data_IF_074664160764
#
_entry.id   IF_074664160764
#
_cell.length_a   1.000
_cell.length_b   1.000
_cell.length_c   1.000
_cell.angle_alpha   90.00
_cell.angle_beta   90.00
_cell.angle_gamma   90.00
#
_symmetry.space_group_name_H-M   'P 1'
#
loop_
_entity.id
_entity.type
_entity.pdbx_description
1 polymer ?
#
# COMPACT_ATOMS: atom_id res chain seq x y z
N UNK A 1 -6.07 7.03 5.66
CA UNK A 1 -7.28 7.33 6.06
C UNK A 1 -7.16 6.62 7.49
N UNK A 2 -8.02 5.21 7.87
CA UNK A 2 -7.91 4.81 9.18
C UNK A 2 -6.85 4.97 10.20
N UNK A 3 -5.66 4.35 9.59
CA UNK A 3 -4.37 4.13 10.36
C UNK A 3 -3.28 5.32 11.06
N UNK A 4 -3.62 6.54 9.52
CA UNK A 4 -3.19 7.78 10.20
C UNK A 4 -3.97 9.30 10.74
N UNK A 5 -4.91 9.16 10.02
CA UNK A 5 -5.95 10.32 10.15
C UNK A 5 -7.04 10.23 11.22
N UNK A 6 -7.93 8.86 11.54
CA UNK A 6 -8.54 9.04 12.31
C UNK A 6 -7.64 9.20 13.80
N UNK A 7 -6.82 8.93 14.23
CA UNK A 7 -6.78 9.69 15.47
C UNK A 7 -6.59 10.82 15.61
N UNK A 8 -5.75 11.29 15.10
CA UNK A 8 -5.96 12.80 14.64
C UNK A 8 -7.35 13.75 14.19
N UNK A 9 -8.04 12.93 13.69
CA UNK A 9 -9.58 14.15 13.28
C UNK A 9 -10.56 13.53 14.68
N UNK A 10 -10.45 12.95 15.11
CA UNK A 10 -11.22 12.35 16.02
C UNK A 10 -10.67 12.66 17.66
N UNK A 11 -9.43 13.02 17.64
CA UNK A 11 -9.06 13.11 18.82
C UNK A 11 -9.85 13.83 19.77
N UNK A 12 -10.41 15.01 19.84
CA UNK A 12 -11.53 15.33 20.41
C UNK A 12 -12.99 15.75 20.64
N UNK A 13 -12.83 14.02 20.15
CA UNK A 13 -14.81 13.70 19.98
C UNK A 13 -14.82 12.29 20.87
N UNK A 14 -16.28 11.74 21.16
CA UNK A 14 -16.29 10.92 22.03
C UNK A 14 -15.69 9.81 21.28
N UNK A 15 -15.02 9.76 20.12
CA UNK A 15 -14.50 8.64 19.32
C UNK A 15 -13.35 8.36 19.19
N UNK A 16 -12.79 9.15 20.22
CA UNK A 16 -11.26 9.44 20.12
C UNK A 16 -10.48 8.04 20.82
N UNK A 17 -11.50 7.05 21.66
CA UNK A 17 -10.42 5.85 22.22
C UNK A 17 -10.62 5.02 21.05
N UNK A 18 -12.01 4.76 20.24
CA UNK A 18 -12.08 3.95 19.58
C UNK A 18 -11.54 4.13 17.95
N UNK A 19 -11.12 5.49 17.73
CA UNK A 19 -10.35 5.68 16.70
C UNK A 19 -8.78 5.56 17.04
N UNK A 20 -8.02 5.20 18.13
CA UNK A 20 -7.00 4.83 18.09
C UNK A 20 -7.16 3.25 18.46
N UNK A 21 -7.81 2.79 18.38
CA UNK A 21 -8.49 1.19 18.85
C UNK A 21 -8.32 0.25 17.00
N UNK A 22 -9.34 0.99 16.23
CA UNK A 22 -9.43 0.74 15.01
C UNK A 22 -8.07 0.77 14.82
N UNK A 23 -7.42 2.24 14.66
CA UNK A 23 -5.78 2.34 13.92
C UNK A 23 -5.25 1.53 14.10
N UNK A 24 -4.82 1.08 15.36
CA UNK A 24 -3.85 0.07 15.57
C UNK A 24 -3.78 -1.25 15.40
N UNK A 25 -5.05 -1.41 14.87
CA UNK A 25 -5.59 -3.08 14.45
C UNK A 25 -5.30 -2.76 12.84
N UNK A 26 -4.89 -1.81 12.54
CA UNK A 26 -5.41 -1.62 10.89
C UNK A 26 -4.12 -1.79 10.13
N UNK A 27 -3.74 -2.57 9.36
CA UNK A 27 -2.53 -2.88 8.75
C UNK A 27 -3.21 -2.58 7.01
N UNK A 28 -2.08 -2.16 6.52
CA UNK A 28 -2.39 -2.29 4.52
C UNK A 28 -2.04 -4.19 4.33
N UNK A 29 -2.03 -4.82 3.53
CA UNK A 29 -2.26 -6.19 3.53
C UNK A 29 -0.88 -6.33 3.48
N UNK A 30 0.01 -6.09 2.64
CA UNK A 30 1.08 -6.85 2.49
C UNK A 30 2.55 -6.78 3.51
N UNK A 31 2.25 -5.44 4.29
CA UNK A 31 2.46 -4.92 5.56
C UNK A 31 2.29 -5.85 7.05
N UNK A 32 0.85 -6.42 6.81
CA UNK A 32 0.22 -7.49 7.92
C UNK A 32 0.83 -8.91 7.93
N UNK A 33 0.82 -8.82 6.34
CA UNK A 33 1.51 -10.51 5.89
C UNK A 33 2.82 -10.37 6.44
N UNK A 34 3.63 -9.55 5.73
CA UNK A 34 5.39 -9.69 6.32
C UNK A 34 6.15 -9.35 7.97
N UNK A 35 5.10 -8.26 7.93
CA UNK A 35 5.64 -7.64 9.53
C UNK A 35 4.96 -7.94 10.24
N UNK A 36 3.78 -8.40 10.47
CA UNK A 36 3.12 -9.00 11.33
C UNK A 36 3.05 -10.54 11.54
N UNK A 37 2.79 -11.18 10.46
CA UNK A 37 2.61 -12.93 10.48
C UNK A 37 3.99 -13.49 9.80
N UNK A 38 4.97 -12.73 9.90
CA UNK A 38 6.25 -13.05 9.31
C UNK A 38 6.26 -13.75 8.04
N UNK A 39 5.18 -13.67 7.30
CA UNK A 39 5.73 -14.73 5.98
C UNK A 39 5.72 -13.84 4.89
N UNK A 40 7.28 -14.55 4.36
CA UNK A 40 7.70 -13.91 2.84
C UNK A 40 7.84 -14.86 1.84
N UNK A 41 7.57 -16.23 2.05
CA UNK A 41 6.99 -17.14 1.18
C UNK A 41 6.22 -17.64 0.53
N UNK A 42 5.54 -18.00 -0.51
CA UNK A 42 4.39 -18.64 -1.14
C UNK A 42 4.68 -19.62 -1.99
N UNK A 43 3.94 -21.05 -1.75
CA UNK A 43 3.51 -21.85 -2.74
C UNK A 43 3.21 -21.50 -4.28
N UNK A 44 2.43 -20.40 -4.35
CA UNK A 44 2.33 -19.53 -5.77
C UNK A 44 3.30 -19.39 -6.75
N UNK A 45 3.13 -20.06 -7.81
CA UNK A 45 4.24 -20.05 -8.84
C UNK A 45 3.34 -18.82 -9.64
N UNK A 46 3.96 -18.16 -10.68
CA UNK A 46 3.30 -17.47 -11.61
C UNK A 46 4.56 -16.94 -12.77
N UNK A 47 4.48 -17.59 -13.87
CA UNK A 47 6.02 -17.23 -14.46
C UNK A 47 6.12 -15.44 -15.36
N UNK A 48 7.04 -15.39 -15.59
CA UNK A 48 7.30 -14.13 -16.42
C UNK A 48 8.13 -12.96 -15.42
N UNK A 49 7.63 -11.50 -16.44
CA UNK A 49 8.23 -10.61 -15.69
C UNK A 49 7.54 -9.63 -14.62
N UNK A 50 8.11 -9.36 -13.84
CA UNK A 50 6.61 -8.83 -12.52
C UNK A 50 7.66 -7.75 -12.13
N UNK A 51 6.52 -6.28 -12.06
CA UNK A 51 7.37 -5.02 -11.88
C UNK A 51 6.12 -4.63 -10.58
N UNK A 52 6.91 -3.54 -9.70
CA UNK A 52 5.75 -2.89 -8.20
C UNK A 52 5.68 -1.47 -8.81
N UNK A 53 4.79 -0.86 -9.14
CA UNK A 53 4.67 1.02 -9.17
C UNK A 53 3.72 1.02 -7.80
N UNK A 54 4.50 1.69 -7.06
CA UNK A 54 3.97 2.66 -5.62
C UNK A 54 3.04 2.72 -5.34
N UNK A 55 1.79 2.46 -4.60
CA UNK A 55 0.38 3.47 -4.45
C UNK A 55 1.02 4.53 -3.41
N UNK A 56 0.74 5.71 -4.17
CA UNK A 56 0.69 7.52 -3.40
C UNK A 56 0.08 6.77 -1.84
N UNK A 57 -0.75 6.43 -1.35
CA UNK A 57 -0.98 6.55 -0.15
C UNK A 57 -0.77 5.41 0.58
N UNK A 58 0.18 3.83 -0.18
CA UNK A 58 1.00 3.67 0.53
C UNK A 58 2.47 3.80 0.84
N UNK A 59 2.67 4.12 0.30
CA UNK A 59 4.31 5.37 0.22
C UNK A 59 4.39 6.48 1.04
N UNK A 60 3.88 7.66 0.22
CA UNK A 60 3.75 8.41 0.84
C UNK A 60 2.35 8.33 2.14
N UNK A 61 1.54 8.40 2.21
CA UNK A 61 0.65 8.12 3.27
C UNK A 61 0.91 7.27 4.60
N UNK A 62 1.55 5.66 3.78
CA UNK A 62 1.94 4.54 5.28
C UNK A 62 3.45 4.35 5.48
N UNK A 63 3.55 5.32 4.37
CA UNK A 63 5.33 5.30 4.44
C UNK A 63 5.98 3.95 4.33
N UNK A 64 5.60 3.21 3.66
CA UNK A 64 5.53 1.62 3.00
C UNK A 64 5.74 1.07 1.90
N UNK A 65 6.63 0.87 1.87
CA UNK A 65 7.11 0.23 0.33
C UNK A 65 7.99 -0.88 0.07
N UNK A 66 8.71 -1.73 1.57
CA UNK A 66 9.42 -2.63 1.29
C UNK A 66 8.39 -4.33 1.34
N UNK A 67 7.38 -4.24 2.00
CA UNK A 67 6.58 -5.04 2.76
C UNK A 67 5.73 -5.69 0.77
N UNK A 68 5.12 -4.95 -0.38
CA UNK A 68 5.15 -5.31 -1.34
C UNK A 68 6.22 -5.75 -2.12
N UNK A 69 7.42 -5.32 -2.09
CA UNK A 69 8.27 -5.76 -3.06
C UNK A 69 9.26 -7.27 -2.11
N UNK A 70 9.31 -7.58 -1.09
CA UNK A 70 9.35 -8.99 -0.35
C UNK A 70 8.52 -9.84 -0.89
N UNK A 71 7.49 -9.53 -0.88
CA UNK A 71 6.13 -10.73 -1.53
C UNK A 71 6.62 -11.13 -2.79
N UNK A 72 6.77 -10.00 -3.57
CA UNK A 72 6.97 -9.47 -5.25
C UNK A 72 8.48 -10.47 -5.30
N UNK A 73 9.01 -10.18 -4.92
CA UNK A 73 10.49 -10.68 -4.86
C UNK A 73 10.82 -12.07 -4.91
N UNK A 74 9.98 -12.59 -3.70
CA UNK A 74 9.77 -14.28 -3.36
C UNK A 74 8.77 -14.84 -4.42
N UNK A 75 8.07 -14.03 -5.37
CA UNK A 75 7.27 -15.18 -6.14
C UNK A 75 8.36 -16.03 -7.24
N UNK A 76 7.76 -17.32 -6.95
CA UNK A 76 8.64 -18.41 -7.98
C UNK A 76 8.02 -18.15 -9.05
N UNK A 77 9.02 -17.90 -10.19
CA UNK A 77 8.98 -18.39 -11.17
C UNK A 77 9.04 -17.11 -11.88
N UNK A 78 8.63 -15.56 -10.65
CA UNK A 78 8.71 -14.56 -11.82
C UNK A 78 10.03 -14.05 -11.22
N UNK A 79 10.75 -13.30 -12.22
CA UNK A 79 11.53 -12.10 -12.25
C UNK A 79 10.62 -10.74 -11.74
N UNK A 80 11.37 -10.79 -10.83
CA UNK A 80 10.81 -9.04 -10.94
C UNK A 80 12.45 -8.10 -10.97
N UNK A 81 11.45 -7.24 -11.93
CA UNK A 81 12.17 -5.70 -12.38
C UNK A 81 11.51 -4.81 -11.66
N UNK A 82 12.71 -3.73 -11.57
CA UNK A 82 12.28 -2.20 -11.13
C UNK A 82 11.75 -1.50 -12.32
N UNK A 83 10.76 -0.62 -11.93
CA UNK A 83 10.00 0.27 -12.65
C UNK A 83 10.99 1.52 -12.52
N UNK A 84 11.42 2.01 -13.50
CA UNK A 84 11.82 3.08 -13.41
C UNK A 84 10.40 4.18 -13.17
N UNK A 85 10.77 5.34 -12.33
CA UNK A 85 9.79 6.53 -11.89
C UNK A 85 8.74 5.48 -11.06
N UNK A 86 9.03 4.56 -10.40
CA UNK A 86 8.22 3.34 -9.14
C UNK A 86 7.05 4.36 -8.40
N UNK A 87 7.46 5.30 -8.08
CA UNK A 87 7.08 6.31 -7.18
C UNK A 87 5.98 7.63 -7.42
N UNK A 88 6.45 7.59 -8.92
CA UNK A 88 5.11 8.69 -9.85
C UNK A 88 3.98 8.43 -9.59
N UNK A 89 3.18 9.55 -9.51
CA UNK A 89 1.57 9.25 -9.16
C UNK A 89 1.27 8.51 -10.83
N UNK A 90 0.28 7.57 -10.39
CA UNK A 90 -0.35 6.87 -11.56
C UNK A 90 -1.72 7.87 -12.24
N UNK A 91 -1.90 8.98 -11.61
CA UNK A 91 -2.65 9.59 -12.03
C UNK A 91 -3.95 9.26 -11.84
N UNK A 92 -4.53 8.54 -10.82
CA UNK A 92 -5.77 6.94 -11.22
C UNK A 92 -6.40 8.04 -9.61
N UNK A 93 -6.31 8.49 -8.98
CA UNK A 93 -6.85 9.25 -7.66
C UNK A 93 -7.85 9.50 -7.95
N UNK A 94 -9.29 9.07 -7.71
CA UNK A 94 -10.74 9.20 -7.43
C UNK A 94 -11.14 10.46 -8.25
N UNK A 95 -11.05 11.51 -7.92
CA UNK A 95 -12.09 12.77 -8.49
C UNK A 95 -11.28 13.37 -9.89
N UNK A 96 -9.93 13.14 -9.44
CA UNK A 96 -8.69 13.37 -9.87
C UNK A 96 -8.65 13.12 -11.71
N UNK A 97 -9.20 11.61 -11.81
CA UNK A 97 -9.33 10.93 -13.01
C UNK A 97 -10.39 11.34 -13.80
N UNK A 98 -11.31 11.72 -12.91
CA UNK A 98 -12.90 11.78 -13.11
C UNK A 98 -12.47 13.17 -13.93
N UNK A 99 -11.93 14.34 -13.13
CA UNK A 99 -12.35 15.86 -13.71
C UNK A 99 -10.67 16.27 -14.50
N UNK A 100 -9.97 15.30 -14.62
CA UNK A 100 -8.68 15.25 -15.53
C UNK A 100 -8.13 14.81 -15.92
N UNK A 101 -9.40 13.65 -16.96
CA UNK A 101 -9.20 12.42 -17.91
C UNK A 101 -8.06 12.71 -18.53
N UNK A 102 -7.35 13.40 -19.02
CA UNK A 102 -6.46 14.06 -20.47
C UNK A 102 -5.26 13.86 -18.95
N UNK A 103 -5.12 14.67 -18.60
CA UNK A 103 -3.83 14.51 -17.53
C UNK A 103 -3.69 12.91 -16.90
N UNK A 104 -4.61 12.58 -16.58
CA UNK A 104 -4.32 11.16 -15.68
C UNK A 104 -4.34 9.47 -16.88
N UNK A 105 -4.69 10.06 -18.00
CA UNK A 105 -4.54 8.60 -19.02
C UNK A 105 -3.07 8.44 -19.54
#
# INVERSE_FOLDING_TARGET
>A
MVKHEYPGLLASTRLARQAREVSARTHEFSQFVVRELGVTEFTASVPGRVTYHDSCHLLRGLQESQSPRTLLGNLRGAEFVALPGADECCGFGGSFAVRLPEVSA
#
